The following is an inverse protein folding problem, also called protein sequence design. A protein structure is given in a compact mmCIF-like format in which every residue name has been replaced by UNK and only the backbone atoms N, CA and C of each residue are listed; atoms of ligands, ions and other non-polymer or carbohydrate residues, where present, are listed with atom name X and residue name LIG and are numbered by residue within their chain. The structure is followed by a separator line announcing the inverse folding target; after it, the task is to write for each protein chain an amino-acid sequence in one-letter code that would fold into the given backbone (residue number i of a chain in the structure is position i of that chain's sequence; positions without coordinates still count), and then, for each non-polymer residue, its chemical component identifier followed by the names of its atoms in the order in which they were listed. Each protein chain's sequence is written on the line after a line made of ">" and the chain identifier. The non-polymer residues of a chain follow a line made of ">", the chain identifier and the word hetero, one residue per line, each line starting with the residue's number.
data_IF_605723196011
#
_entry.id   IF_605723196011
#
_cell.length_a   1.000
_cell.length_b   1.000
_cell.length_c   1.000
_cell.angle_alpha   90.00
_cell.angle_beta   90.00
_cell.angle_gamma   90.00
#
_symmetry.space_group_name_H-M   'P 1'
#
loop_
_entity.id
_entity.type
_entity.pdbx_description
1 polymer ?
#
# COMPACT_ATOMS: atom_id res chain seq x y z
N UNK A 1 -6.15 24.41 3.19
CA UNK A 1 -5.46 23.85 4.35
C UNK A 1 -4.69 23.04 3.69
N UNK A 2 -3.43 22.67 3.98
CA UNK A 2 -2.71 21.98 4.07
C UNK A 2 -2.41 20.66 4.25
N UNK A 3 -2.93 19.19 3.48
CA UNK A 3 -2.41 18.09 4.13
C UNK A 3 -1.01 17.78 4.87
N UNK A 4 -1.21 17.40 5.71
CA UNK A 4 0.10 16.56 6.85
C UNK A 4 0.18 15.45 6.25
N UNK A 5 1.48 14.93 6.04
CA UNK A 5 1.81 13.57 5.46
C UNK A 5 2.73 13.00 6.64
N UNK A 6 1.83 11.98 7.42
CA UNK A 6 3.03 11.17 8.62
C UNK A 6 3.57 9.97 8.08
N UNK A 7 4.76 9.80 8.33
CA UNK A 7 5.93 8.73 8.25
C UNK A 7 6.28 7.79 8.86
N UNK A 8 6.06 6.65 9.02
CA UNK A 8 5.76 5.58 9.54
C UNK A 8 7.02 4.57 9.33
N UNK A 9 7.91 4.07 9.86
CA UNK A 9 8.88 2.39 9.72
C UNK A 9 9.09 1.79 10.93
N UNK A 10 10.10 1.10 10.83
CA UNK A 10 10.66 -0.11 12.01
C UNK A 10 11.18 0.91 13.01
N UNK A 11 11.22 2.32 13.13
CA UNK A 11 12.19 3.04 14.04
C UNK A 11 11.05 3.72 14.70
N UNK A 12 10.58 4.66 14.07
CA UNK A 12 9.45 5.57 14.41
C UNK A 12 8.09 4.69 15.09
N UNK A 13 7.69 3.48 14.21
CA UNK A 13 6.60 2.69 14.70
C UNK A 13 5.42 3.29 14.85
N UNK A 14 4.01 2.71 15.60
CA UNK A 14 2.72 3.56 14.93
C UNK A 14 2.17 3.18 16.50
N UNK A 15 1.65 4.35 17.46
CA UNK A 15 0.83 4.36 18.53
C UNK A 15 -0.44 3.53 18.19
N UNK A 16 -1.17 2.49 18.79
CA UNK A 16 -1.87 1.51 19.02
C UNK A 16 -3.39 2.19 18.41
N UNK A 17 -3.81 3.70 18.53
CA UNK A 17 -4.25 4.84 17.78
C UNK A 17 -4.27 5.26 16.38
N UNK A 18 -2.72 5.19 16.32
CA UNK A 18 -2.89 5.48 15.03
C UNK A 18 -3.29 4.38 14.18
N UNK A 19 -2.54 3.30 14.59
CA UNK A 19 -2.99 2.07 13.78
C UNK A 19 -4.52 1.79 13.42
N UNK A 20 -4.98 1.70 14.46
CA UNK A 20 -6.56 1.92 14.50
C UNK A 20 -7.35 2.33 13.57
N UNK A 21 -6.82 3.76 13.69
CA UNK A 21 -7.45 4.53 12.51
C UNK A 21 -6.93 4.51 11.30
N UNK A 22 -5.98 3.75 10.95
CA UNK A 22 -5.40 2.99 9.56
C UNK A 22 -5.92 2.23 8.95
N UNK A 23 -5.89 1.22 9.79
CA UNK A 23 -6.53 0.42 9.72
C UNK A 23 -8.22 0.31 9.33
N UNK A 24 -8.98 1.12 10.27
CA UNK A 24 -10.52 1.55 9.90
C UNK A 24 -10.47 1.83 8.51
N UNK A 25 -9.08 2.58 8.16
CA UNK A 25 -9.69 3.80 6.83
C UNK A 25 -9.34 2.80 5.53
N UNK A 26 -8.27 1.75 6.04
CA UNK A 26 -8.38 0.66 4.78
C UNK A 26 -9.39 -0.54 4.62
N UNK A 27 -10.03 -0.43 5.52
CA UNK A 27 -11.00 -1.34 5.80
C UNK A 27 -12.41 -1.07 4.95
N UNK A 28 -12.49 0.15 5.49
CA UNK A 28 -13.29 1.47 4.61
C UNK A 28 -13.61 1.17 2.99
N UNK A 29 -12.50 1.15 2.87
CA UNK A 29 -12.12 1.91 1.53
C UNK A 29 -11.47 0.65 0.34
N UNK A 30 -10.53 -0.14 1.08
CA UNK A 30 -9.99 -1.40 -0.18
C UNK A 30 -11.67 -2.57 -0.16
N UNK A 31 -12.59 -2.40 0.94
CA UNK A 31 -13.12 -3.49 0.87
C UNK A 31 -12.84 -4.95 0.81
N UNK A 32 -11.82 -5.19 1.77
CA UNK A 32 -11.35 -6.43 1.94
C UNK A 32 -11.92 -7.23 3.12
N UNK A 33 -11.97 -8.30 2.70
CA UNK A 33 -12.64 -9.36 3.70
C UNK A 33 -11.94 -10.16 5.07
N UNK A 34 -10.77 -9.29 4.48
CA UNK A 34 -9.58 -10.39 5.67
C UNK A 34 -8.83 -8.90 5.77
N UNK A 35 -9.01 -8.26 7.40
CA UNK A 35 -8.39 -7.00 8.02
C UNK A 35 -6.79 -7.77 8.49
N UNK A 36 -6.81 -9.29 8.19
CA UNK A 36 -5.65 -10.17 8.82
C UNK A 36 -4.43 -9.80 7.35
N UNK A 37 -4.90 -9.46 6.36
CA UNK A 37 -4.06 -8.89 5.63
C UNK A 37 -3.65 -7.51 5.81
N UNK A 38 -4.31 -6.46 6.02
CA UNK A 38 -3.86 -4.86 6.48
C UNK A 38 -3.02 -5.16 8.44
N UNK A 39 -3.21 -5.69 8.50
CA UNK A 39 -2.63 -6.19 9.85
C UNK A 39 -1.30 -6.55 9.54
N UNK A 40 -0.87 -7.99 8.85
CA UNK A 40 -0.01 -8.37 8.34
C UNK A 40 1.30 -7.47 7.09
N UNK A 41 0.45 -6.80 6.54
CA UNK A 41 1.23 -6.20 5.72
C UNK A 41 1.68 -4.76 7.09
N UNK A 42 0.86 -4.43 7.54
CA UNK A 42 1.23 -2.99 8.64
C UNK A 42 2.40 -3.66 9.44
N UNK A 43 2.21 -4.82 10.61
CA UNK A 43 3.20 -5.76 11.00
C UNK A 43 4.85 -5.90 10.43
N UNK A 44 4.59 -5.98 8.55
CA UNK A 44 5.60 -6.03 7.62
C UNK A 44 6.37 -5.17 7.42
N UNK A 45 5.46 -3.98 7.32
CA UNK A 45 6.77 -3.02 6.96
C UNK A 45 6.86 -2.18 8.29
N UNK A 46 6.73 -2.43 9.45
CA UNK A 46 6.53 -2.04 10.73
C UNK A 46 7.84 -2.98 11.28
N UNK A 47 8.06 -3.85 10.65
CA UNK A 47 9.24 -5.26 11.78
C UNK A 47 8.40 -5.32 12.79
N UNK A 48 7.59 -5.18 13.07
CA UNK A 48 6.59 -5.90 13.93
C UNK A 48 7.21 -7.28 14.52
N UNK A 49 6.94 -7.66 13.29
CA UNK A 49 7.83 -9.45 12.87
C UNK A 49 8.76 -9.37 12.18
N UNK A 50 9.33 -10.50 11.93
CA UNK A 50 10.55 -10.70 11.30
C UNK A 50 10.14 -10.28 9.64
N UNK A 51 10.74 -9.49 8.92
CA UNK A 51 10.64 -9.26 7.61
C UNK A 51 12.03 -8.82 7.55
N UNK A 52 12.22 -7.92 5.88
CA UNK A 52 12.27 -6.87 5.29
C UNK A 52 12.38 -5.52 5.42
N UNK A 53 10.71 -5.13 6.10
CA UNK A 53 10.70 -3.72 7.07
C UNK A 53 9.61 -3.55 5.24
N UNK A 54 9.93 -2.10 5.31
CA UNK A 54 9.16 -1.23 4.97
C UNK A 54 8.83 0.16 5.20
N UNK A 55 7.87 0.77 5.00
CA UNK A 55 7.27 2.09 5.77
C UNK A 55 5.86 2.01 4.95
N UNK A 56 4.86 3.18 6.34
CA UNK A 56 3.78 3.23 5.68
C UNK A 56 3.47 4.93 5.76
N UNK A 57 3.35 5.70 4.59
CA UNK A 57 2.96 7.11 4.70
C UNK A 57 1.10 7.43 4.85
N UNK A 58 1.05 8.15 5.75
CA UNK A 58 -0.79 8.47 5.88
C UNK A 58 -0.42 10.03 5.37
N UNK A 59 -1.64 10.61 4.59
CA UNK A 59 -2.11 12.06 4.62
C UNK A 59 -3.23 12.08 5.09
N UNK A 60 -3.25 13.17 5.98
CA UNK A 60 -4.12 13.59 6.53
C UNK A 60 -4.33 14.72 6.91
N UNK A 61 -5.59 15.40 6.78
CA UNK A 61 -6.28 16.76 6.77
C UNK A 61 -6.94 16.78 8.38
N UNK A 62 -6.29 17.75 9.28
CA UNK A 62 -6.54 17.44 10.92
C UNK A 62 -7.11 16.24 11.10
N UNK A 63 -7.45 15.53 11.61
CA UNK A 63 -7.58 14.26 12.62
C UNK A 63 -8.40 13.35 11.40
N UNK A 64 -8.29 13.87 10.03
CA UNK A 64 -9.08 12.88 9.04
C UNK A 64 -8.11 12.69 8.02
N UNK A 65 -8.05 11.39 7.80
CA UNK A 65 -6.90 10.47 7.03
C UNK A 65 -7.75 10.24 5.84
N UNK A 66 -6.94 11.25 4.99
CA UNK A 66 -7.17 11.74 3.26
C UNK A 66 -6.70 10.26 2.30
N UNK A 67 -5.39 9.82 2.94
CA UNK A 67 -5.06 8.28 1.97
C UNK A 67 -3.63 7.53 2.83
N UNK A 68 -3.41 6.32 2.12
CA UNK A 68 -2.64 5.25 2.94
C UNK A 68 -1.45 4.59 1.75
N UNK A 69 -0.54 4.66 1.93
CA UNK A 69 0.59 3.93 1.26
C UNK A 69 1.03 2.83 2.39
N UNK A 70 0.71 1.63 1.90
CA UNK A 70 1.59 0.62 2.59
C UNK A 70 2.64 0.11 2.33
N UNK A 71 4.01 -0.09 2.33
CA UNK A 71 4.90 -0.40 1.26
C UNK A 71 5.86 -0.85 2.06
N UNK A 72 6.19 -2.28 1.67
CA UNK A 72 6.79 -3.46 2.11
C UNK A 72 7.87 -3.45 1.38
N UNK A 73 9.27 -3.67 1.65
CA UNK A 73 10.36 -3.87 0.73
C UNK A 73 10.20 -5.74 0.98
N UNK A 74 10.66 -5.84 -0.39
CA UNK A 74 10.62 -7.51 -0.91
C UNK A 74 11.63 -8.53 -0.83
N UNK A 75 12.96 -7.38 -0.17
CA UNK A 75 14.16 -8.20 -0.64
C UNK A 75 14.68 -8.96 -2.13
N UNK A 76 13.82 -8.50 -3.36
CA UNK A 76 14.07 -8.68 -4.82
C UNK A 76 14.97 -7.86 -5.16
N UNK A 77 15.42 -6.92 -4.60
CA UNK A 77 16.02 -5.33 -5.69
C UNK A 77 17.28 -6.61 -6.54
N UNK A 78 17.36 -5.68 -7.82
CA UNK A 78 18.00 -6.45 -8.96
C UNK A 78 17.40 -7.47 -10.13
N UNK A 79 16.27 -7.76 -9.20
CA UNK A 79 15.29 -8.99 -10.57
C UNK A 79 13.77 -9.00 -10.35
N UNK A 80 13.75 -8.24 -9.37
CA UNK A 80 12.08 -7.58 -9.00
C UNK A 80 12.10 -6.40 -8.72
N UNK A 81 10.49 -5.84 -8.53
CA UNK A 81 10.75 -4.91 -7.31
C UNK A 81 10.80 -4.95 -6.04
N UNK A 82 12.17 -4.05 -5.33
CA UNK A 82 12.79 -3.97 -4.43
C UNK A 82 11.21 -3.49 -3.12
N UNK A 83 10.33 -2.78 -3.93
CA UNK A 83 9.17 -2.16 -2.85
C UNK A 83 7.65 -2.72 -3.25
N UNK A 84 6.70 -3.65 -2.69
CA UNK A 84 5.29 -3.50 -3.12
C UNK A 84 4.51 -2.21 -2.33
N UNK A 85 4.04 -1.35 -2.94
CA UNK A 85 2.98 -0.64 -2.26
C UNK A 85 1.68 -1.60 -2.11
N UNK A 86 1.72 -2.24 -0.78
CA UNK A 86 0.56 -3.30 -0.84
C UNK A 86 -1.18 -2.80 -0.91
N UNK A 87 -0.96 -1.42 0.02
CA UNK A 87 -2.02 -0.33 0.13
C UNK A 87 -1.31 0.93 -1.01
N UNK A 88 -2.68 1.24 -1.99
CA UNK A 88 -2.03 2.46 -2.31
C UNK A 88 -3.76 2.97 -2.34
N UNK A 89 -4.45 3.41 -0.95
CA UNK A 89 -5.70 3.69 -1.35
C UNK A 89 -5.89 5.28 -0.39
N UNK A 90 -6.84 5.82 -0.81
CA UNK A 90 -7.52 7.25 -0.67
C UNK A 90 -9.04 6.98 -1.30
N UNK A 91 -10.24 7.44 -0.92
CA UNK A 91 -11.60 7.80 -0.80
C UNK A 91 -12.02 8.31 -2.36
N UNK A 92 -11.39 8.31 -3.55
CA UNK A 92 -11.54 8.42 -4.66
C UNK A 92 -13.01 9.23 -4.62
N UNK A 93 -13.50 10.12 -3.78
CA UNK A 93 -14.65 10.97 -4.07
C UNK A 93 -14.59 12.51 -5.03
N UNK A 94 -13.27 12.85 -4.80
CA UNK A 94 -13.01 14.02 -5.32
C UNK A 94 -11.98 14.42 -6.30
N UNK A 95 -11.68 15.09 -6.90
CA UNK A 95 -10.55 15.80 -7.78
C UNK A 95 -8.93 16.42 -7.06
N UNK A 96 -9.81 16.52 -5.45
CA UNK A 96 -8.94 16.80 -4.29
C UNK A 96 -7.98 15.29 -3.67
N UNK A 97 -9.08 14.17 -3.66
CA UNK A 97 -8.59 13.17 -3.25
C UNK A 97 -7.35 12.76 -4.07
N UNK A 98 -7.58 12.74 -5.72
CA UNK A 98 -6.69 12.23 -6.68
C UNK A 98 -5.43 13.29 -6.89
N UNK A 99 -5.63 14.48 -6.03
CA UNK A 99 -4.43 15.06 -6.01
C UNK A 99 -3.58 15.03 -4.63
N UNK A 100 -4.19 14.90 -3.45
CA UNK A 100 -3.63 14.14 -2.35
C UNK A 100 -3.15 12.91 -2.23
N UNK A 101 -3.91 11.81 -3.34
CA UNK A 101 -2.66 10.77 -3.65
C UNK A 101 -1.59 10.63 -4.43
N UNK A 102 -1.99 11.71 -5.56
CA UNK A 102 -0.77 12.14 -6.33
C UNK A 102 0.76 12.19 -5.79
N UNK A 103 0.63 13.71 -4.61
CA UNK A 103 1.26 13.77 -3.62
C UNK A 103 2.30 12.74 -2.75
N UNK A 104 1.06 12.14 -2.24
CA UNK A 104 1.38 10.97 -1.27
C UNK A 104 2.14 9.73 -2.14
N UNK A 105 1.76 9.52 -3.22
CA UNK A 105 2.85 8.46 -4.42
C UNK A 105 3.86 9.15 -4.61
N UNK A 106 3.96 10.34 -5.27
CA UNK A 106 5.38 11.07 -5.45
C UNK A 106 6.48 11.11 -3.99
N UNK A 107 5.87 11.07 -2.54
CA UNK A 107 6.51 11.21 -1.80
C UNK A 107 6.81 9.72 -1.78
N UNK A 108 5.85 8.47 -1.51
CA UNK A 108 6.43 7.32 -1.30
C UNK A 108 7.66 6.32 -2.31
N UNK A 109 6.96 7.02 -3.70
CA UNK A 109 8.21 6.24 -4.77
C UNK A 109 9.37 7.20 -4.35
N UNK A 110 9.76 8.32 -3.88
CA UNK A 110 11.22 8.90 -3.44
C UNK A 110 11.59 8.46 -2.04
N UNK A 111 11.05 7.93 -1.22
CA UNK A 111 11.11 6.70 -0.28
C UNK A 111 11.53 5.59 -0.26
N UNK A 112 11.17 4.95 -1.57
CA UNK A 112 11.07 3.48 -1.70
C UNK A 112 12.55 3.03 -2.38
N UNK A 113 13.29 3.84 -2.65
CA UNK A 113 14.28 4.23 -3.53
C UNK A 113 15.04 2.92 -4.31
N UNK A 114 13.82 2.65 -5.64
CA UNK A 114 14.49 1.50 -6.05
C UNK A 114 13.16 0.88 -6.87
N UNK A 115 12.58 -0.07 -8.12
CA UNK A 115 11.56 -0.48 -8.28
C UNK A 115 10.52 -0.26 -7.87
N UNK A 116 9.60 -0.06 -7.55
CA UNK A 116 7.62 -0.44 -6.87
C UNK A 116 6.90 -0.85 -8.28
N UNK A 117 6.19 -2.08 -7.01
CA UNK A 117 5.17 -2.73 -7.77
C UNK A 117 4.17 -2.52 -6.94
N UNK A 118 2.82 -2.91 -7.77
CA UNK A 118 1.47 -2.32 -7.12
C UNK A 118 0.51 -3.79 -7.43
N UNK A 119 -0.50 -4.19 -7.36
CA UNK A 119 -1.55 -4.76 -7.92
C UNK A 119 -3.01 -3.96 -7.73
N UNK A 120 -3.49 -3.48 -9.03
CA UNK A 120 -4.63 -3.43 -9.19
C UNK A 120 -5.32 -4.12 -10.35
N UNK A 121 -7.19 -4.17 -10.22
CA UNK A 121 -7.59 -4.86 -11.07
C UNK A 121 -7.58 -3.39 -12.19
N UNK A 122 -8.00 -4.20 -13.67
CA UNK A 122 -7.89 -3.66 -14.90
C UNK A 122 -8.37 -2.11 -15.60
N UNK A 123 -9.85 -2.55 -14.18
CA UNK A 123 -10.92 -1.78 -14.35
C UNK A 123 -10.71 -0.74 -13.12
N UNK A 124 -10.11 -0.83 -12.00
CA UNK A 124 -9.63 0.16 -11.09
C UNK A 124 -9.53 1.66 -11.66
N UNK A 125 -9.83 2.47 -10.72
CA UNK A 125 -10.60 3.87 -11.06
C UNK A 125 -9.44 4.73 -11.12
N UNK A 126 -8.01 3.98 -10.07
CA UNK A 126 -6.59 4.84 -9.73
C UNK A 126 -5.99 4.72 -10.91
N UNK A 127 -6.32 3.57 -12.22
CA UNK A 127 -4.96 2.68 -12.90
C UNK A 127 -4.87 4.35 -13.58
N UNK A 128 -5.46 5.26 -14.31
CA UNK A 128 -4.76 6.28 -15.01
C UNK A 128 -4.22 6.73 -13.78
N UNK A 129 -4.23 7.07 -12.67
CA UNK A 129 -3.71 8.05 -12.05
C UNK A 129 -1.93 7.24 -11.60
N UNK A 130 -2.06 6.10 -11.68
CA UNK A 130 -0.80 4.77 -11.57
C UNK A 130 -0.27 5.16 -12.91
N UNK A 131 -0.58 5.14 -14.11
CA UNK A 131 0.02 5.21 -15.07
C UNK A 131 0.51 6.67 -15.22
N UNK A 132 -0.41 7.67 -14.99
CA UNK A 132 0.58 8.95 -15.17
C UNK A 132 2.00 9.14 -14.37
N UNK A 133 2.16 8.79 -13.45
CA UNK A 133 2.68 8.21 -12.63
C UNK A 133 4.27 7.45 -12.99
N UNK A 134 3.87 6.91 -14.16
CA UNK A 134 4.89 5.88 -14.98
C UNK A 134 4.98 4.39 -14.53
N UNK A 135 3.83 3.94 -13.83
CA UNK A 135 3.59 2.66 -13.99
C UNK A 135 3.04 2.10 -14.91
N UNK A 136 3.96 0.93 -15.29
CA UNK A 136 3.47 -0.15 -16.72
C UNK A 136 3.00 -1.36 -16.37
N UNK A 137 1.77 -1.59 -16.79
CA UNK A 137 1.37 -2.92 -17.26
C UNK A 137 2.02 -3.84 -17.74
N UNK A 138 2.49 -4.79 -16.75
CA UNK A 138 3.89 -5.87 -17.72
C UNK A 138 3.54 -6.93 -17.52
N UNK A 139 2.47 -7.56 -16.39
CA UNK A 139 2.81 -9.25 -16.41
C UNK A 139 0.75 -9.48 -15.83
N UNK A 140 0.42 -10.86 -16.05
CA UNK A 140 -0.26 -11.39 -15.56
C UNK A 140 -0.20 -11.84 -14.38
N UNK A 141 -0.86 -11.39 -13.00
CA UNK A 141 -0.98 -12.28 -12.01
C UNK A 141 -1.33 -13.56 -11.78
N UNK A 142 -0.75 -14.34 -11.85
CA UNK A 142 -1.56 -16.17 -12.07
C UNK A 142 -1.41 -16.66 -10.27
N UNK A 143 -2.32 -16.85 -10.10
CA UNK A 143 -2.36 -17.61 -8.03
C UNK A 143 -3.19 -18.82 -8.30
N UNK A 144 -2.74 -19.81 -7.67
CA UNK A 144 -3.43 -21.08 -7.35
C UNK A 144 -3.26 -21.28 -5.91
N UNK A 145 -4.29 -21.15 -5.01
CA UNK A 145 -4.77 -21.66 -3.71
C UNK A 145 -4.26 -22.89 -3.47
N UNK A 146 -3.47 -23.30 -2.78
CA UNK A 146 -3.16 -24.61 -1.96
C UNK A 146 -3.81 -25.65 -3.02
N UNK A 147 -2.79 -26.57 -3.30
CA UNK A 147 -3.64 -27.44 -4.42
C UNK A 147 -4.47 -28.57 -3.33
N UNK A 148 -5.64 -28.44 -3.77
CA UNK A 148 -6.58 -29.77 -2.78
C UNK A 148 -5.96 -30.89 -3.77
N UNK A 149 -5.22 -31.53 -2.90
CA UNK A 149 -4.42 -32.91 -3.57
C UNK A 149 -5.19 -32.98 -4.73
N UNK A 150 -4.05 -32.95 -5.86
CA UNK A 150 -4.10 -33.40 -6.97
C UNK A 150 -4.39 -34.91 -6.92
N UNK A 151 -5.45 -35.81 -7.39
CA UNK A 151 -5.54 -36.87 -7.08
C UNK A 151 -5.20 -37.48 -8.43
N UNK A 152 -4.52 -37.86 -8.35
CA UNK A 152 -3.38 -38.74 -9.34
C UNK A 152 -3.88 -39.74 -9.69
N UNK A 153 -4.70 -39.81 -10.78
CA UNK A 153 -5.10 -40.54 -11.47
C UNK A 153 -4.48 -41.74 -12.09
#
# INVERSE_FOLDING_TARGET
>A
MSNETLYYNAFSGMTLRERDAVVQFLEQHEKTKHKEHIDEALDYALKIKPSFGGFVLVAKREEKIRGVIVSNCTGMAGYNASHLFVFATYPHQSKEDRSVMLDLMQQAIRYAKGQVALHIPPDHPALTLFQQLGFKSELLALRLDSPVAMAVA
#
